data_IF_404438326327
#
_entry.id   IF_404438326327
#
_cell.length_a   1.000
_cell.length_b   1.000
_cell.length_c   1.000
_cell.angle_alpha   90.00
_cell.angle_beta   90.00
_cell.angle_gamma   90.00
#
_symmetry.space_group_name_H-M   'P 1'
#
loop_
_entity.id
_entity.type
_entity.pdbx_description
1 polymer ?
#
# COMPACT_ATOMS: atom_id res chain seq x y z
N UNK A 1 22.70 -21.41 -57.98
CA UNK A 1 22.14 -20.48 -57.42
C UNK A 1 20.50 -20.66 -56.70
N UNK A 2 19.77 -20.91 -57.77
CA UNK A 2 18.36 -20.82 -57.17
C UNK A 2 18.04 -21.92 -56.04
N UNK A 3 18.37 -23.26 -55.57
CA UNK A 3 18.70 -23.93 -54.24
C UNK A 3 19.24 -23.13 -53.34
N UNK A 4 20.19 -22.33 -53.20
CA UNK A 4 20.81 -21.86 -51.88
C UNK A 4 20.40 -20.44 -52.01
N UNK A 5 19.42 -20.24 -52.24
CA UNK A 5 18.58 -18.65 -52.43
C UNK A 5 17.57 -19.36 -51.70
N UNK A 6 17.15 -20.54 -51.86
CA UNK A 6 16.11 -21.29 -50.75
C UNK A 6 16.54 -21.64 -49.34
N UNK A 7 17.37 -22.21 -49.44
CA UNK A 7 17.86 -22.34 -48.22
C UNK A 7 18.39 -21.67 -47.31
N UNK A 8 18.43 -20.18 -47.69
CA UNK A 8 18.52 -18.77 -46.77
C UNK A 8 17.78 -18.61 -46.94
N UNK A 9 16.98 -18.80 -47.53
CA UNK A 9 15.01 -17.94 -47.20
C UNK A 9 14.52 -18.98 -46.20
N UNK A 10 14.57 -20.02 -46.12
CA UNK A 10 14.30 -21.20 -45.10
C UNK A 10 15.13 -20.86 -43.81
N UNK A 11 16.11 -20.70 -43.98
CA UNK A 11 17.46 -20.22 -42.84
C UNK A 11 16.96 -18.52 -42.13
N UNK A 12 16.40 -17.71 -42.76
CA UNK A 12 16.06 -16.28 -42.62
C UNK A 12 14.72 -16.60 -41.95
N UNK A 13 13.37 -17.46 -42.34
CA UNK A 13 12.43 -17.46 -42.08
C UNK A 13 12.40 -18.43 -40.48
N UNK A 14 13.45 -19.52 -40.07
CA UNK A 14 13.13 -20.30 -38.90
C UNK A 14 14.36 -19.29 -37.73
N UNK A 15 14.63 -18.42 -38.24
CA UNK A 15 15.58 -17.06 -37.36
C UNK A 15 14.50 -16.41 -37.03
N UNK A 16 13.24 -16.10 -37.39
CA UNK A 16 12.50 -14.61 -37.11
C UNK A 16 11.28 -15.49 -36.40
N UNK A 17 11.57 -16.54 -35.49
CA UNK A 17 10.96 -16.84 -34.49
C UNK A 17 11.20 -16.09 -33.60
N UNK A 18 10.39 -14.70 -33.07
CA UNK A 18 10.80 -13.88 -32.14
C UNK A 18 10.96 -14.55 -30.81
N UNK A 19 11.93 -14.80 -30.45
CA UNK A 19 12.47 -15.27 -29.22
C UNK A 19 11.68 -15.09 -27.70
N UNK A 20 10.65 -15.61 -27.54
CA UNK A 20 9.62 -15.19 -26.59
C UNK A 20 10.35 -15.67 -25.63
N UNK A 21 10.89 -15.52 -24.92
CA UNK A 21 12.25 -16.10 -23.70
C UNK A 21 11.99 -15.47 -22.78
N UNK A 22 11.73 -13.63 -22.80
CA UNK A 22 12.16 -13.07 -21.90
C UNK A 22 11.13 -12.01 -21.89
N UNK A 23 10.30 -12.08 -19.79
CA UNK A 23 9.69 -11.31 -20.05
C UNK A 23 9.28 -10.16 -20.18
N UNK A 24 8.17 -9.75 -20.91
CA UNK A 24 8.34 -8.07 -21.15
C UNK A 24 8.10 -6.97 -19.89
N UNK A 25 9.83 -7.11 -19.08
CA UNK A 25 9.41 -6.25 -18.18
C UNK A 25 9.56 -4.80 -17.96
N UNK A 26 9.62 -4.23 -18.99
CA UNK A 26 9.28 -3.05 -19.05
C UNK A 26 7.73 -2.04 -19.08
N UNK A 27 7.69 -1.08 -17.90
CA UNK A 27 6.28 -0.32 -17.59
C UNK A 27 6.04 0.06 -18.74
N UNK A 28 4.62 -0.03 -18.50
CA UNK A 28 3.20 0.12 -19.71
C UNK A 28 3.84 1.84 -20.05
N UNK A 29 3.55 1.90 -21.71
CA UNK A 29 3.73 3.24 -22.22
C UNK A 29 2.58 3.90 -21.72
N UNK A 30 3.02 5.14 -21.74
CA UNK A 30 2.12 6.65 -21.35
C UNK A 30 1.03 6.55 -22.24
N UNK A 31 -0.32 6.62 -21.89
CA UNK A 31 -1.78 7.19 -22.00
C UNK A 31 -1.62 7.81 -23.46
N UNK A 32 -1.84 7.49 -24.73
CA UNK A 32 -1.50 8.19 -25.85
C UNK A 32 -3.26 8.80 -26.22
N UNK A 33 -4.43 8.11 -25.93
CA UNK A 33 -5.62 7.73 -26.57
C UNK A 33 -6.39 8.29 -24.95
N UNK A 34 -7.41 9.07 -25.29
CA UNK A 34 -8.92 8.84 -23.83
C UNK A 34 -9.06 7.25 -24.15
N UNK A 35 -9.36 6.76 -23.04
CA UNK A 35 -10.31 5.79 -22.90
C UNK A 35 -11.50 5.85 -22.24
N UNK A 36 -12.34 5.25 -22.71
CA UNK A 36 -14.11 5.16 -21.69
C UNK A 36 -14.21 4.20 -21.59
N UNK A 37 -14.64 3.93 -20.46
CA UNK A 37 -14.86 2.25 -19.34
C UNK A 37 -16.58 2.75 -19.51
N UNK A 38 -17.26 1.77 -19.86
CA UNK A 38 -18.54 1.51 -20.14
C UNK A 38 -19.11 0.60 -19.51
N UNK A 39 -20.55 0.78 -19.05
CA UNK A 39 -21.60 -0.19 -18.62
C UNK A 39 -21.44 -1.01 -16.89
N UNK A 40 -20.45 -0.70 -16.37
CA UNK A 40 -19.68 -1.36 -15.08
C UNK A 40 -20.52 -0.92 -14.30
N UNK A 41 -20.61 -2.06 -13.49
CA UNK A 41 -20.75 -1.39 -11.75
C UNK A 41 -19.65 -0.40 -10.83
N UNK A 42 -19.85 0.85 -11.00
CA UNK A 42 -18.79 1.94 -10.52
C UNK A 42 -18.79 1.83 -8.95
N UNK A 43 -17.43 1.47 -8.11
CA UNK A 43 -17.53 1.88 -6.97
C UNK A 43 -16.38 2.81 -6.53
N UNK A 44 -16.87 3.58 -5.69
CA UNK A 44 -16.32 5.52 -5.99
C UNK A 44 -15.10 5.12 -5.09
N UNK A 45 -15.03 4.36 -4.26
CA UNK A 45 -14.38 4.90 -3.12
C UNK A 45 -14.90 5.32 -1.65
N UNK A 46 -15.47 5.88 -1.95
CA UNK A 46 -16.51 7.22 -0.79
C UNK A 46 -17.45 6.47 0.16
N UNK A 47 -17.77 5.19 -0.19
CA UNK A 47 -19.48 4.24 0.27
C UNK A 47 -20.31 4.05 -1.37
N UNK A 48 -20.03 5.47 -2.42
CA UNK A 48 -20.91 5.83 -3.32
C UNK A 48 -20.82 4.64 -4.40
N UNK A 49 -21.79 3.85 -4.78
CA UNK A 49 -21.58 2.80 -5.89
C UNK A 49 -22.57 3.16 -7.14
N UNK A 50 -22.29 3.31 -8.57
CA UNK A 50 -23.03 3.74 -9.47
C UNK A 50 -23.31 2.92 -10.46
N UNK A 51 -24.50 2.24 -10.81
CA UNK A 51 -24.54 1.25 -11.14
C UNK A 51 -24.97 1.20 -13.37
N UNK A 52 -23.99 0.70 -13.71
CA UNK A 52 -24.16 0.43 -15.34
C UNK A 52 -23.55 2.14 -16.03
N UNK A 53 -23.04 2.55 -14.93
CA UNK A 53 -22.25 3.80 -15.43
C UNK A 53 -21.17 3.71 -16.10
N UNK A 54 -20.04 5.28 -16.46
CA UNK A 54 -19.12 5.32 -17.05
C UNK A 54 -18.27 6.17 -16.77
N UNK A 55 -16.89 5.87 -17.44
CA UNK A 55 -15.52 6.89 -16.60
C UNK A 55 -15.20 7.16 -17.85
N UNK A 56 -14.58 7.99 -18.09
CA UNK A 56 -13.66 8.66 -18.65
C UNK A 56 -12.38 9.22 -18.66
N UNK A 57 -11.04 8.77 -18.94
CA UNK A 57 -9.71 9.33 -18.32
C UNK A 57 -9.24 9.66 -19.75
N UNK A 58 -8.39 10.67 -19.65
CA UNK A 58 -7.42 11.12 -20.38
C UNK A 58 -5.63 12.12 -19.85
N UNK A 59 -4.68 11.38 -20.19
CA UNK A 59 -3.06 12.30 -19.74
C UNK A 59 -3.19 11.68 -18.72
N UNK A 60 -3.80 10.57 -18.23
CA UNK A 60 -3.51 10.12 -16.59
C UNK A 60 -4.80 10.26 -15.60
N UNK A 61 -5.45 10.96 -16.23
CA UNK A 61 -6.42 11.87 -15.21
C UNK A 61 -8.00 11.38 -15.90
N UNK A 62 -8.89 10.94 -14.92
CA UNK A 62 -10.40 10.90 -14.72
C UNK A 62 -10.78 12.66 -14.90
N UNK A 63 -11.57 12.08 -15.84
CA UNK A 63 -12.14 13.76 -16.99
C UNK A 63 -13.55 13.35 -16.59
N UNK A 64 -14.48 12.48 -16.44
CA UNK A 64 -15.55 12.49 -16.28
C UNK A 64 -16.19 11.35 -15.51
N UNK A 65 -17.02 10.73 -14.76
CA UNK A 65 -18.00 9.99 -14.51
C UNK A 65 -19.16 10.33 -14.97
N UNK A 66 -20.13 9.10 -15.20
CA UNK A 66 -21.47 9.52 -15.76
C UNK A 66 -22.26 8.25 -15.10
N UNK A 67 -23.22 8.57 -14.34
CA UNK A 67 -24.68 7.69 -13.94
C UNK A 67 -25.66 7.23 -15.22
N UNK A 68 -25.40 7.84 -16.55
CA UNK A 68 -26.17 7.51 -18.10
C UNK A 68 -25.31 6.47 -18.07
N UNK A 69 -26.16 4.99 -18.79
CA UNK A 69 -25.39 4.36 -19.92
C UNK A 69 -25.24 5.57 -20.72
N UNK A 70 -24.05 5.53 -21.44
CA UNK A 70 -24.12 6.24 -22.85
C UNK A 70 -24.87 5.82 -23.81
N UNK A 71 -26.08 5.83 -24.24
CA UNK A 71 -26.96 5.51 -25.17
C UNK A 71 -26.47 5.80 -26.44
N UNK A 72 -25.63 4.66 -26.95
CA UNK A 72 -24.61 4.44 -27.75
C UNK A 72 -23.50 3.97 -27.68
N UNK A 73 -22.90 3.49 -28.44
CA UNK A 73 -21.39 3.13 -28.74
C UNK A 73 -20.81 5.10 -28.85
N UNK A 74 -20.08 5.46 -27.77
CA UNK A 74 -19.60 6.49 -28.39
C UNK A 74 -18.86 6.39 -29.45
N UNK A 75 -18.91 7.66 -31.11
CA UNK A 75 -17.97 7.62 -31.55
C UNK A 75 -16.61 6.68 -31.83
N UNK A 76 -15.98 5.57 -31.85
CA UNK A 76 -15.09 5.33 -31.59
C UNK A 76 -14.26 6.43 -32.61
N UNK A 77 -13.07 6.83 -32.30
CA UNK A 77 -12.44 7.64 -33.49
C UNK A 77 -11.46 7.27 -33.26
N UNK A 78 -10.08 7.56 -34.22
CA UNK A 78 -8.53 7.27 -34.25
C UNK A 78 -8.08 7.84 -32.45
N UNK A 79 -8.46 8.88 -31.33
CA UNK A 79 -8.12 9.11 -30.75
C UNK A 79 -8.63 8.65 -29.29
N UNK A 80 -9.61 7.92 -29.59
CA UNK A 80 -10.71 7.30 -28.50
C UNK A 80 -11.00 5.68 -27.85
N UNK A 81 -10.34 5.09 -27.54
CA UNK A 81 -10.44 3.78 -26.81
C UNK A 81 -11.97 3.52 -26.03
N UNK A 82 -12.79 2.60 -26.05
CA UNK A 82 -14.17 2.03 -25.45
C UNK A 82 -13.53 0.90 -25.19
N UNK A 83 -13.97 0.65 -23.67
CA UNK A 83 -13.59 -0.60 -22.96
C UNK A 83 -15.13 -0.89 -22.55
N UNK A 84 -16.03 -2.18 -22.89
CA UNK A 84 -16.94 -2.38 -22.66
C UNK A 84 -17.02 -3.10 -21.23
N UNK A 85 -17.09 -2.81 -20.07
CA UNK A 85 -17.29 -3.00 -18.82
C UNK A 85 -18.88 -4.03 -18.31
N UNK A 86 -19.74 -4.32 -18.89
CA UNK A 86 -21.03 -4.34 -18.89
C UNK A 86 -20.82 -6.30 -18.15
N UNK A 87 -21.39 -5.88 -16.74
CA UNK A 87 -21.46 -7.01 -16.12
C UNK A 87 -20.34 -7.28 -15.13
N UNK A 88 -19.73 -5.96 -15.18
CA UNK A 88 -18.05 -6.25 -14.83
C UNK A 88 -18.32 -5.06 -13.16
N UNK A 89 -17.31 -4.86 -12.60
CA UNK A 89 -16.99 -4.42 -11.40
C UNK A 89 -15.72 -3.67 -11.52
N UNK A 90 -16.01 -2.38 -11.40
CA UNK A 90 -15.09 -1.40 -11.46
C UNK A 90 -13.89 -0.40 -10.32
N UNK A 91 -13.13 -0.55 -9.70
CA UNK A 91 -13.03 0.00 -8.45
C UNK A 91 -11.81 0.93 -8.73
N UNK A 92 -11.86 1.82 -7.36
CA UNK A 92 -10.15 2.39 -7.50
C UNK A 92 -8.88 1.35 -6.91
N UNK A 93 -7.65 1.74 -7.41
CA UNK A 93 -6.67 0.98 -7.16
C UNK A 93 -6.28 1.20 -5.74
N UNK A 94 -6.21 -0.53 -5.47
CA UNK A 94 -5.83 -0.73 -4.07
C UNK A 94 -4.10 -0.18 -3.45
N UNK A 95 -4.46 0.07 -2.22
CA UNK A 95 -2.99 1.16 -1.87
C UNK A 95 -2.91 0.14 -0.81
N UNK A 96 -1.50 -0.46 -0.37
CA UNK A 96 -0.80 -1.36 0.44
C UNK A 96 -0.32 -0.02 1.30
N UNK A 97 -0.93 0.25 2.73
CA UNK A 97 -0.42 0.94 3.07
C UNK A 97 1.13 0.99 4.17
N UNK A 98 1.33 -0.16 4.35
CA UNK A 98 2.48 -0.40 4.93
C UNK A 98 2.92 -1.84 4.54
N UNK A 99 4.29 -1.56 4.14
CA UNK A 99 4.82 -2.86 3.46
C UNK A 99 6.34 -3.24 2.91
N UNK A 100 6.97 -4.37 2.83
CA UNK A 100 8.31 -4.08 2.54
C UNK A 100 8.67 -4.33 0.68
N UNK A 101 7.27 -4.15 -0.09
CA UNK A 101 7.31 -4.69 -1.25
C UNK A 101 8.26 -3.87 -1.95
N UNK A 102 9.44 -4.47 -2.71
CA UNK A 102 10.48 -3.72 -3.38
C UNK A 102 12.08 -3.60 -2.18
N UNK A 103 11.81 -4.23 -1.33
CA UNK A 103 12.53 -3.72 -0.24
C UNK A 103 13.34 -5.52 0.07
N UNK A 104 12.85 -6.56 -0.54
CA UNK A 104 12.85 -7.67 -0.13
C UNK A 104 12.56 -8.72 -1.24
N UNK A 105 13.54 -9.35 -1.83
CA UNK A 105 13.38 -10.41 -2.91
C UNK A 105 13.23 -11.64 -2.16
N UNK A 106 13.66 -12.47 -1.62
CA UNK A 106 14.04 -13.39 -0.74
C UNK A 106 14.31 -13.26 0.92
N UNK A 107 13.09 -13.48 1.38
CA UNK A 107 13.47 -13.22 3.29
C UNK A 107 14.24 -14.26 3.85
N UNK A 108 14.49 -15.07 3.27
CA UNK A 108 15.81 -15.80 4.09
C UNK A 108 17.31 -15.82 3.73
N UNK A 109 17.34 -14.69 2.75
CA UNK A 109 18.72 -14.97 2.07
C UNK A 109 18.82 -13.22 2.25
N UNK A 110 20.15 -12.69 3.62
CA UNK A 110 20.49 -11.39 4.18
C UNK A 110 20.74 -9.87 2.87
N UNK A 111 21.38 -10.77 1.80
CA UNK A 111 21.94 -9.79 0.98
C UNK A 111 20.95 -9.66 -0.35
N UNK A 112 19.79 -10.24 0.02
CA UNK A 112 18.48 -9.62 -0.33
C UNK A 112 17.32 -8.75 -0.04
N UNK A 113 17.90 -7.91 1.29
CA UNK A 113 16.99 -7.51 2.36
C UNK A 113 17.52 -6.21 2.41
N UNK A 114 16.92 -4.85 1.98
CA UNK A 114 17.05 -3.77 1.85
C UNK A 114 16.30 -2.88 3.03
N UNK A 115 16.06 -3.48 3.72
CA UNK A 115 14.48 -3.09 4.98
C UNK A 115 14.94 -2.81 5.79
N UNK A 116 15.97 -2.69 6.24
CA UNK A 116 16.77 -2.44 7.72
C UNK A 116 17.94 -1.84 7.59
N UNK A 117 18.75 -0.76 8.26
CA UNK A 117 19.51 -0.03 8.78
C UNK A 117 19.67 -0.75 10.29
N UNK A 118 21.55 -0.94 10.17
CA UNK A 118 22.03 -0.69 11.48
C UNK A 118 21.89 1.18 12.34
N UNK A 119 21.52 0.41 13.71
CA UNK A 119 22.00 1.44 14.26
C UNK A 119 20.58 1.61 15.01
N UNK A 120 19.75 2.90 16.46
CA UNK A 120 18.29 2.94 16.66
C UNK A 120 18.40 4.02 15.92
N UNK A 121 18.59 5.07 16.04
CA UNK A 121 18.04 6.18 15.23
C UNK A 121 19.11 5.89 13.68
N UNK A 122 17.58 5.75 12.75
CA UNK A 122 17.98 5.99 11.22
C UNK A 122 17.40 6.61 10.94
N UNK A 123 16.56 8.03 11.17
CA UNK A 123 15.74 8.74 11.00
C UNK A 123 16.14 9.38 9.42
N UNK A 124 17.52 9.70 9.29
CA UNK A 124 17.97 9.82 7.52
C UNK A 124 17.67 9.20 6.62
N UNK A 125 17.76 7.72 6.92
CA UNK A 125 16.85 6.29 5.98
C UNK A 125 15.86 6.75 5.21
N UNK A 126 16.26 6.39 3.98
CA UNK A 126 14.88 6.74 2.97
C UNK A 126 14.74 5.62 2.44
N UNK A 127 13.61 4.90 2.52
CA UNK A 127 13.65 3.16 1.94
C UNK A 127 13.20 3.56 0.22
N UNK A 128 12.61 4.72 -0.23
CA UNK A 128 12.17 4.88 -1.28
C UNK A 128 14.07 4.28 -2.52
N UNK A 129 14.95 5.02 -1.85
CA UNK A 129 16.40 4.72 -2.97
C UNK A 129 16.85 3.66 -3.42
N UNK A 130 16.53 2.65 -1.68
CA UNK A 130 16.13 0.84 -1.47
C UNK A 130 15.30 0.11 -2.93
N UNK A 131 14.42 0.92 -3.36
CA UNK A 131 13.00 0.62 -4.04
C UNK A 131 13.84 -0.38 -5.05
N UNK A 132 13.06 -1.70 -5.74
CA UNK A 132 13.46 -2.72 -6.42
C UNK A 132 12.42 -2.71 -7.30
N UNK A 133 12.14 -1.93 -8.30
CA UNK A 133 11.31 -1.95 -9.64
C UNK A 133 10.90 -3.49 -9.69
N UNK A 134 12.02 -4.35 -10.47
CA UNK A 134 12.26 -5.13 -10.90
C UNK A 134 11.91 -6.64 -10.27
N UNK A 135 11.44 -6.37 -9.02
CA UNK A 135 11.12 -7.21 -8.27
C UNK A 135 9.55 -7.80 -8.78
N UNK A 136 9.94 -9.65 -8.93
CA UNK A 136 8.57 -10.57 -9.52
C UNK A 136 7.98 -10.36 -8.64
N UNK A 137 7.95 -10.20 -7.11
CA UNK A 137 6.80 -10.43 -6.33
C UNK A 137 5.36 -9.13 -7.50
N UNK A 138 6.13 -7.57 -7.33
CA UNK A 138 4.85 -6.73 -7.78
C UNK A 138 3.91 -7.05 -8.91
N UNK A 139 4.70 -8.05 -9.90
CA UNK A 139 3.90 -8.40 -11.11
C UNK A 139 2.37 -9.22 -10.49
N UNK A 140 2.80 -9.66 -9.27
CA UNK A 140 2.16 -10.47 -8.67
C UNK A 140 0.86 -9.97 -8.00
N UNK A 141 1.62 -8.72 -7.08
CA UNK A 141 0.54 -7.95 -6.43
C UNK A 141 -0.15 -7.12 -6.62
N UNK A 142 0.12 -6.88 -8.43
CA UNK A 142 -0.48 -5.71 -9.25
C UNK A 142 -1.45 -6.63 -9.68
N UNK A 143 -1.49 -7.67 -10.13
CA UNK A 143 -2.39 -8.43 -10.58
C UNK A 143 -3.65 -8.53 -10.06
N UNK A 144 -4.08 -8.26 -8.52
CA UNK A 144 -4.72 -8.41 -7.31
C UNK A 144 -5.17 -7.05 -7.27
N UNK A 145 -5.12 -5.73 -7.96
CA UNK A 145 -5.74 -4.67 -7.79
C UNK A 145 -4.57 -3.61 -6.91
N UNK A 146 -3.58 -4.28 -6.55
CA UNK A 146 -3.17 -3.33 -5.48
C UNK A 146 -2.11 -2.29 -6.54
N UNK A 147 -1.68 -1.35 -6.70
CA UNK A 147 -1.49 -0.44 -7.36
C UNK A 147 -0.52 0.63 -7.05
N UNK A 148 -0.58 0.73 -5.93
CA UNK A 148 0.07 1.80 -5.22
C UNK A 148 0.47 1.04 -3.67
N UNK A 149 1.82 1.26 -3.17
CA UNK A 149 2.45 0.56 -2.01
C UNK A 149 3.40 1.99 -1.29
N UNK A 150 2.46 1.70 -0.03
CA UNK A 150 4.22 2.28 0.95
C UNK A 150 5.05 1.84 1.58
N UNK A 151 6.06 1.86 1.05
CA UNK A 151 7.17 0.77 0.91
C UNK A 151 7.97 1.53 2.73
N UNK A 152 8.30 1.12 3.62
CA UNK A 152 8.31 1.41 4.97
C UNK A 152 9.55 0.61 5.38
N UNK A 153 10.49 1.66 5.71
CA UNK A 153 11.63 0.81 6.57
C UNK A 153 11.94 0.19 8.14
N UNK A 154 12.38 -0.80 8.05
CA UNK A 154 12.89 -1.30 9.84
C UNK A 154 13.98 -0.87 10.18
N UNK A 155 14.20 -1.38 11.39
CA UNK A 155 15.53 -1.86 12.03
C UNK A 155 14.93 -0.95 13.01
N UNK A 156 15.79 -0.14 14.29
CA UNK A 156 15.54 0.26 14.96
C UNK A 156 14.68 1.14 16.27
N UNK A 157 15.44 1.85 16.78
CA UNK A 157 13.94 2.59 17.50
C UNK A 157 12.99 3.97 16.04
N UNK A 158 13.78 4.45 15.61
CA UNK A 158 13.49 5.26 14.41
C UNK A 158 14.20 4.27 13.39
N UNK A 159 13.18 4.12 12.48
CA UNK A 159 13.33 3.11 11.18
C UNK A 159 13.91 3.92 10.06
N UNK A 160 13.15 5.35 10.00
CA UNK A 160 13.60 6.00 9.20
C UNK A 160 12.25 6.82 7.83
N UNK A 161 12.43 7.54 7.12
CA UNK A 161 11.14 8.04 6.21
C UNK A 161 10.70 6.53 4.77
N UNK A 162 9.27 6.85 5.17
CA UNK A 162 8.58 5.65 4.01
C UNK A 162 8.43 7.13 2.75
N UNK A 163 7.83 6.32 1.81
CA UNK A 163 7.80 6.57 0.43
C UNK A 163 5.99 5.71 -0.45
N UNK A 164 5.52 6.47 -0.96
CA UNK A 164 4.27 6.05 -1.60
C UNK A 164 4.67 5.45 -2.92
N UNK A 165 5.01 4.59 -3.40
CA UNK A 165 5.66 4.30 -5.07
C UNK A 165 4.29 3.96 -5.43
N UNK A 166 4.24 4.29 -6.84
CA UNK A 166 3.14 2.92 -8.33
C UNK A 166 4.05 1.84 -8.56
N UNK A 167 3.29 1.05 -9.06
CA UNK A 167 3.61 -0.58 -8.65
C UNK A 167 3.81 -0.68 -10.17
N UNK A 168 4.15 0.19 -11.29
CA UNK A 168 4.76 0.16 -12.53
C UNK A 168 5.61 1.33 -13.05
N UNK A 169 6.81 1.19 -12.97
CA UNK A 169 8.24 2.20 -12.89
C UNK A 169 9.53 1.21 -13.31
N UNK A 170 10.15 2.31 -14.03
CA UNK A 170 11.43 2.06 -14.50
C UNK A 170 13.01 1.98 -13.61
N UNK A 171 12.71 2.79 -12.09
CA UNK A 171 13.41 3.22 -11.58
C UNK A 171 13.07 3.74 -9.98
N UNK A 172 13.57 3.52 -8.92
CA UNK A 172 12.74 4.21 -7.88
C UNK A 172 12.30 5.63 -7.93
N UNK A 173 12.99 6.47 -8.93
CA UNK A 173 12.88 8.04 -9.27
C UNK A 173 11.41 7.59 -9.72
N UNK A 174 11.06 7.10 -10.51
CA UNK A 174 10.13 7.17 -11.81
C UNK A 174 8.67 6.16 -10.67
N UNK A 175 8.92 5.63 -9.69
CA UNK A 175 8.14 5.14 -8.86
C UNK A 175 7.50 5.83 -8.26
N UNK A 176 7.61 6.77 -7.78
CA UNK A 176 7.78 8.01 -6.18
C UNK A 176 6.61 9.04 -6.85
N UNK A 177 5.44 7.90 -5.98
CA UNK A 177 4.39 8.95 -5.87
C UNK A 177 4.15 9.81 -4.86
N UNK A 178 4.57 9.84 -3.74
CA UNK A 178 5.05 10.49 -2.85
C UNK A 178 6.16 10.27 -1.88
N UNK A 179 6.98 11.04 -2.25
CA UNK A 179 8.52 10.84 -1.26
C UNK A 179 8.33 11.50 0.17
N UNK A 180 8.73 9.84 1.37
CA UNK A 180 9.41 10.90 2.27
C UNK A 180 7.95 11.43 3.52
N UNK A 181 6.88 10.58 2.86
CA UNK A 181 5.61 11.15 3.57
C UNK A 181 5.28 11.38 5.11
N UNK A 182 6.36 9.99 5.48
CA UNK A 182 6.49 9.84 7.47
C UNK A 182 7.65 9.05 7.95
N UNK A 183 7.55 9.65 9.15
CA UNK A 183 8.97 8.84 9.84
C UNK A 183 8.38 7.51 10.48
N UNK A 184 8.87 6.42 10.23
CA UNK A 184 8.70 4.95 11.21
C UNK A 184 9.19 5.48 12.60
N UNK A 185 8.55 5.31 13.52
CA UNK A 185 9.31 4.88 14.97
C UNK A 185 8.81 3.65 15.18
N UNK A 186 9.42 2.55 16.20
CA UNK A 186 9.02 1.64 16.94
C UNK A 186 8.82 2.03 18.64
N UNK A 187 7.60 1.66 19.17
CA UNK A 187 7.34 1.82 20.25
C UNK A 187 8.22 1.24 21.00
N UNK A 188 9.45 1.44 22.39
CA UNK A 188 9.84 0.75 22.99
C UNK A 188 8.59 -0.21 24.18
N UNK A 189 8.41 -1.67 24.27
CA UNK A 189 8.05 -2.21 25.34
C UNK A 189 7.91 -1.69 26.29
N UNK A 190 6.73 -1.20 26.77
CA UNK A 190 6.58 -0.42 28.16
C UNK A 190 5.62 -1.95 28.84
N UNK A 191 5.97 -3.31 29.12
CA UNK A 191 5.60 -4.09 29.95
C UNK A 191 6.64 -5.15 29.75
N UNK A 192 6.43 -6.47 30.72
CA UNK A 192 6.95 -7.49 30.57
C UNK A 192 6.23 -8.40 29.82
N UNK A 193 6.28 -9.16 29.10
CA UNK A 193 4.98 -9.99 28.77
C UNK A 193 6.14 -11.63 29.13
N UNK A 194 6.92 -11.65 29.68
CA UNK A 194 7.65 -12.74 30.89
C UNK A 194 6.35 -12.92 31.70
N UNK A 195 5.77 -13.78 32.33
CA UNK A 195 4.79 -14.42 33.40
C UNK A 195 5.31 -14.85 34.51
N UNK A 196 5.86 -13.62 35.08
CA UNK A 196 6.55 -13.65 36.42
C UNK A 196 7.32 -12.28 36.98
N UNK A 197 6.62 -11.95 37.99
CA UNK A 197 7.40 -11.09 38.41
C UNK A 197 9.10 -10.54 39.33
N UNK A 198 9.71 -10.56 38.14
CA UNK A 198 11.04 -11.07 38.97
C UNK A 198 11.70 -9.17 38.52
N UNK A 199 12.64 -9.41 39.36
CA UNK A 199 13.62 -8.27 39.32
C UNK A 199 13.12 -7.93 37.87
N UNK A 200 14.10 -8.62 37.03
CA UNK A 200 14.41 -8.50 35.44
C UNK A 200 12.93 -7.88 34.74
N UNK A 201 11.91 -7.67 35.31
CA UNK A 201 10.75 -7.20 34.93
C UNK A 201 10.40 -5.76 34.65
N UNK A 202 10.87 -5.51 36.18
CA UNK A 202 10.97 -3.90 36.52
C UNK A 202 12.02 -3.21 35.37
N UNK A 203 12.80 -4.21 35.34
CA UNK A 203 14.49 -3.62 34.51
C UNK A 203 13.86 -3.29 32.89
N UNK A 204 12.96 -4.06 32.48
CA UNK A 204 12.75 -3.88 30.91
C UNK A 204 11.61 -2.93 30.93
N UNK A 205 10.68 -2.47 31.71
CA UNK A 205 9.71 -1.59 31.69
C UNK A 205 10.76 -0.04 31.56
N UNK A 206 11.94 0.23 32.98
CA UNK A 206 12.75 1.42 33.12
C UNK A 206 13.28 1.54 32.08
N UNK A 207 13.77 0.39 31.75
CA UNK A 207 14.40 0.20 29.84
C UNK A 207 13.42 1.04 28.62
N UNK A 208 12.28 0.29 28.64
CA UNK A 208 11.52 1.24 27.97
C UNK A 208 11.52 2.75 27.80
N UNK A 209 11.27 3.08 29.26
CA UNK A 209 10.70 4.69 29.62
C UNK A 209 12.05 5.11 29.45
N UNK A 210 13.35 4.66 29.61
CA UNK A 210 14.51 5.33 29.12
C UNK A 210 14.96 5.63 27.61
N UNK A 211 14.40 4.51 26.71
CA UNK A 211 14.41 4.78 25.43
C UNK A 211 13.09 6.04 25.22
N UNK A 212 12.08 5.78 25.78
CA UNK A 212 10.94 6.98 25.33
C UNK A 212 12.12 8.40 25.67
N UNK A 213 12.48 8.45 26.56
CA UNK A 213 12.61 9.95 26.90
C UNK A 213 13.97 9.95 26.26
N UNK A 214 15.31 9.40 25.74
CA UNK A 214 15.89 9.35 24.28
C UNK A 214 14.94 10.52 23.14
N UNK A 215 13.97 9.43 22.85
CA UNK A 215 13.27 10.21 21.39
C UNK A 215 12.98 11.28 21.72
N UNK A 216 12.61 11.60 23.19
CA UNK A 216 11.69 12.69 23.22
C UNK A 216 13.45 13.95 23.45
N UNK A 217 14.51 13.56 23.82
CA UNK A 217 15.54 14.10 23.55
C UNK A 217 16.01 14.33 22.32
N UNK A 218 15.77 13.51 21.62
CA UNK A 218 16.23 13.76 20.16
C UNK A 218 15.33 14.70 19.14
N UNK A 219 13.63 14.82 19.78
CA UNK A 219 13.23 15.92 18.98
C UNK A 219 13.08 17.07 19.53
N UNK A 220 13.51 17.14 20.79
CA UNK A 220 13.87 18.50 21.50
C UNK A 220 15.00 19.06 20.95
N UNK A 221 15.73 18.04 20.78
CA UNK A 221 17.31 18.90 19.75
C UNK A 221 17.25 19.58 18.75
N UNK A 222 15.90 18.46 17.52
CA UNK A 222 15.97 18.32 16.12
C UNK A 222 15.22 19.67 16.30
N UNK A 223 13.94 19.95 17.19
CA UNK A 223 13.59 21.16 17.29
C UNK A 223 14.17 23.13 17.64
N UNK A 224 15.25 22.36 18.12
CA UNK A 224 16.08 23.74 18.68
C UNK A 224 17.06 23.75 17.18
N UNK A 225 17.70 22.54 16.96
CA UNK A 225 18.27 22.81 15.29
C UNK A 225 17.40 23.26 14.91
N UNK A 226 16.64 22.81 14.34
CA UNK A 226 15.03 23.71 12.90
C UNK A 226 15.09 24.56 13.24
N UNK A 227 15.09 25.47 14.75
CA UNK A 227 14.62 26.48 14.93
C UNK A 227 15.97 27.75 14.37
N UNK A 228 17.16 27.16 15.05
CA UNK A 228 18.35 28.20 14.63
C UNK A 228 18.65 28.28 13.46
N UNK A 229 17.90 29.11 12.37
CA UNK A 229 18.69 28.90 11.09
C UNK A 229 19.87 28.78 10.56
N UNK A 230 20.79 29.04 11.30
CA UNK A 230 22.89 29.02 11.22
C UNK A 230 23.34 27.89 11.34
N UNK A 231 23.37 27.01 10.96
CA UNK A 231 24.43 25.95 10.95
C UNK A 231 25.96 25.76 10.41
N UNK A 232 26.53 25.52 11.46
CA UNK A 232 27.86 25.32 10.64
C UNK A 232 28.46 23.84 9.94
N UNK A 233 27.48 23.29 9.94
CA UNK A 233 27.34 21.79 9.50
C UNK A 233 25.99 21.31 9.09
N UNK A 234 25.02 20.26 8.17
CA UNK A 234 24.19 19.84 8.14
C UNK A 234 24.00 18.33 9.18
N UNK A 235 22.95 18.65 10.20
CA UNK A 235 22.38 17.31 10.85
C UNK A 235 21.11 16.39 10.10
N UNK A 236 21.79 15.36 9.13
CA UNK A 236 20.90 15.19 8.28
C UNK A 236 19.67 14.11 8.95
N UNK A 237 19.74 13.61 10.29
CA UNK A 237 19.00 13.10 11.49
C UNK A 237 17.38 14.36 11.33
N UNK A 238 18.15 15.46 12.01
CA UNK A 238 17.66 16.14 11.99
C UNK A 238 16.80 17.12 10.96
N UNK A 239 17.21 17.41 9.79
CA UNK A 239 16.71 17.35 8.54
C UNK A 239 15.52 16.61 8.16
N UNK A 240 15.59 15.54 8.26
CA UNK A 240 14.97 14.48 7.98
C UNK A 240 13.56 14.54 8.59
N UNK A 241 13.33 14.66 9.81
CA UNK A 241 12.30 15.21 10.50
C UNK A 241 11.70 16.30 10.88
N UNK A 242 12.01 17.55 9.95
CA UNK A 242 11.57 18.46 9.91
C UNK A 242 10.05 18.74 9.33
N UNK A 243 9.99 17.71 9.07
CA UNK A 243 8.37 17.73 8.00
C UNK A 243 7.41 17.19 8.70
N UNK A 244 7.62 16.69 10.52
CA UNK A 244 6.92 16.48 11.14
C UNK A 244 6.69 17.35 12.03
N UNK A 245 7.19 18.57 12.20
CA UNK A 245 7.01 19.54 12.61
C UNK A 245 6.60 20.79 11.93
N UNK A 246 6.38 21.20 11.10
CA UNK A 246 5.47 21.85 10.22
C UNK A 246 4.59 21.08 9.50
N UNK A 247 4.38 19.56 9.97
CA UNK A 247 3.28 18.90 9.82
C UNK A 247 2.81 18.47 8.17
N UNK A 248 3.84 18.60 7.27
CA UNK A 248 4.10 17.82 5.79
C UNK A 248 4.08 16.17 6.10
N UNK A 249 4.81 15.70 6.92
CA UNK A 249 5.35 14.37 7.05
C UNK A 249 4.44 13.65 8.59
N UNK A 250 4.07 12.75 8.18
CA UNK A 250 3.41 11.59 9.81
C UNK A 250 4.26 11.28 10.26
N UNK A 251 3.86 11.25 11.56
CA UNK A 251 4.65 9.95 12.45
C UNK A 251 3.73 8.95 12.66
N UNK A 252 4.46 8.12 11.96
CA UNK A 252 3.97 6.59 11.89
C UNK A 252 4.76 5.93 13.05
N UNK A 253 3.49 5.58 14.22
CA UNK A 253 4.78 4.81 15.95
C UNK A 253 3.60 3.16 15.56
N UNK A 254 4.42 2.06 15.71
CA UNK A 254 4.53 1.15 15.57
C UNK A 254 4.37 0.87 17.31
N UNK A 255 2.64 0.08 17.49
CA UNK A 255 2.36 -0.29 18.64
C UNK A 255 1.49 -1.07 19.20
N UNK A 256 1.43 -2.32 19.64
CA UNK A 256 0.33 -2.85 19.99
C UNK A 256 -0.59 -2.86 21.11
N UNK A 257 -0.09 -2.01 21.94
CA UNK A 257 -0.61 -2.46 23.73
C UNK A 257 -1.04 -1.17 23.60
N UNK A 258 -2.52 -0.78 24.23
CA UNK A 258 -3.05 0.65 25.05
C UNK A 258 -2.34 1.69 25.73
N UNK A 259 -1.20 0.89 26.91
CA UNK A 259 0.12 1.56 27.31
C UNK A 259 0.92 2.21 26.92
N UNK A 260 1.09 1.51 25.28
CA UNK A 260 2.39 2.39 24.59
C UNK A 260 1.79 3.22 23.08
N UNK A 261 0.32 2.96 23.04
CA UNK A 261 -0.25 4.22 22.04
C UNK A 261 -0.75 5.27 23.08
N UNK A 262 -0.68 5.04 24.42
CA UNK A 262 -1.18 5.98 25.44
C UNK A 262 0.42 6.76 25.43
N UNK A 263 1.19 6.59 25.17
CA UNK A 263 3.08 7.03 25.14
C UNK A 263 2.90 8.11 24.24
N UNK A 264 2.66 7.02 22.89
CA UNK A 264 2.76 7.68 21.75
C UNK A 264 1.81 8.83 21.21
N UNK A 265 0.32 9.09 21.57
CA UNK A 265 -0.32 10.38 21.71
C UNK A 265 0.44 11.62 22.27
N UNK A 266 0.64 11.01 23.58
CA UNK A 266 1.64 12.34 24.52
C UNK A 266 2.68 12.68 23.96
N UNK A 267 3.75 11.88 22.88
CA UNK A 267 4.56 12.10 22.33
C UNK A 267 4.29 13.24 21.25
N UNK A 268 3.02 12.50 20.58
CA UNK A 268 2.80 13.40 19.35
C UNK A 268 1.94 14.85 20.07
N UNK A 269 1.48 14.82 21.32
CA UNK A 269 1.00 16.28 21.53
C UNK A 269 2.02 16.72 21.90
N UNK A 270 2.88 16.78 22.78
CA UNK A 270 4.04 17.00 23.23
C UNK A 270 4.98 18.25 22.32
N UNK A 271 4.97 17.55 20.62
CA UNK A 271 5.54 18.02 19.41
C UNK A 271 4.65 18.70 18.15
N UNK A 272 3.01 18.10 19.19
CA UNK A 272 2.27 18.76 17.83
C UNK A 272 2.45 17.95 16.58
N UNK A 273 2.82 16.82 16.82
CA UNK A 273 3.29 15.79 15.36
C UNK A 273 1.49 15.50 14.98
N UNK A 274 1.38 15.30 13.53
CA UNK A 274 0.02 14.06 12.90
C UNK A 274 0.83 12.85 13.70
N UNK A 275 -0.50 12.01 13.77
CA UNK A 275 0.14 10.93 14.48
C UNK A 275 -1.26 9.85 13.82
N UNK A 276 -0.46 8.72 13.27
CA UNK A 276 -0.76 7.06 13.17
C UNK A 276 -0.41 5.88 13.33
N UNK A 277 -1.01 5.25 14.07
CA UNK A 277 -0.89 4.28 14.96
C UNK A 277 -0.47 2.84 13.92
N UNK A 278 0.27 2.05 13.67
CA UNK A 278 0.48 0.96 13.42
C UNK A 278 1.11 -0.17 14.28
N UNK A 279 0.09 -1.29 13.13
CA UNK A 279 -0.40 -3.11 14.02
C UNK A 279 -1.43 -2.47 15.50
N UNK A 280 -1.59 -1.43 16.08
CA UNK A 280 -2.41 -0.74 17.04
C UNK A 280 -3.24 -1.55 17.56
N UNK A 281 -3.14 -3.43 17.90
CA UNK A 281 -3.56 -4.50 18.08
C UNK A 281 -4.81 -4.25 19.43
N UNK A 282 -4.66 -3.09 20.70
CA UNK A 282 -5.48 -2.99 21.00
C UNK A 282 -6.51 -1.72 20.98
N UNK A 283 -6.48 -1.22 19.86
CA UNK A 283 -6.95 -0.36 19.49
C UNK A 283 -8.47 -0.04 20.11
N UNK A 284 -9.49 -0.83 19.91
CA UNK A 284 -10.17 -1.14 19.87
C UNK A 284 -10.81 -0.59 21.88
N UNK A 285 -9.75 -0.66 22.60
CA UNK A 285 -10.15 -0.46 23.91
C UNK A 285 -9.87 0.99 24.35
N UNK A 286 -9.41 2.11 23.48
CA UNK A 286 -9.35 3.28 23.58
C UNK A 286 -10.18 4.25 22.47
N UNK A 287 -10.69 3.76 21.55
CA UNK A 287 -11.86 3.94 20.66
C UNK A 287 -11.74 5.73 20.62
N UNK A 288 -12.35 6.22 21.59
CA UNK A 288 -12.69 7.55 22.16
C UNK A 288 -11.26 8.58 22.22
N UNK A 289 -10.50 7.91 22.94
CA UNK A 289 -9.14 8.43 23.35
C UNK A 289 -8.48 9.17 21.56
N UNK A 290 -8.97 7.89 20.70
CA UNK A 290 -8.27 8.04 19.39
C UNK A 290 -8.57 9.05 18.68
N UNK A 291 -9.76 8.88 18.58
CA UNK A 291 -10.78 9.75 18.04
C UNK A 291 -10.56 11.47 18.56
N UNK A 292 -10.56 11.73 19.95
CA UNK A 292 -10.15 12.86 20.60
C UNK A 292 -9.20 13.45 19.88
N UNK A 293 -7.81 13.03 19.56
CA UNK A 293 -6.72 13.20 19.15
C UNK A 293 -6.37 12.93 17.99
N UNK A 294 -7.35 13.09 17.24
CA UNK A 294 -7.51 12.90 15.51
C UNK A 294 -6.72 11.95 15.25
N UNK A 295 -6.24 10.70 15.69
CA UNK A 295 -5.42 9.40 15.35
C UNK A 295 -5.83 8.66 14.55
N UNK A 296 -5.09 8.38 13.54
CA UNK A 296 -5.18 7.59 12.77
C UNK A 296 -4.70 6.03 12.47
N UNK A 297 -5.30 5.15 12.13
CA UNK A 297 -4.74 3.70 12.30
C UNK A 297 -4.44 2.91 11.15
N UNK A 298 -3.32 2.21 11.09
CA UNK A 298 -2.82 1.42 10.04
C UNK A 298 -2.98 -0.26 10.98
N UNK A 299 -4.13 -0.98 10.77
CA UNK A 299 -4.34 -2.07 11.48
C UNK A 299 -3.67 -3.07 11.13
N UNK A 300 -3.14 -4.21 12.01
CA UNK A 300 -2.83 -5.29 11.42
C UNK A 300 -3.36 -6.22 10.98
N UNK A 301 -3.22 -7.34 10.39
CA UNK A 301 -3.89 -8.60 9.62
C UNK A 301 -5.00 -9.07 10.67
N UNK A 302 -6.08 -8.94 10.19
CA UNK A 302 -7.28 -10.08 11.28
C UNK A 302 -6.88 -11.15 11.34
N UNK A 303 -6.31 -11.56 10.59
CA UNK A 303 -6.34 -13.25 10.61
C UNK A 303 -5.07 -13.83 11.69
N UNK A 304 -5.05 -12.82 12.69
CA UNK A 304 -4.40 -13.13 13.95
C UNK A 304 -5.27 -13.93 15.30
N UNK A 305 -4.45 -14.26 15.67
CA UNK A 305 -5.04 -14.25 17.61
C UNK A 305 -4.76 -13.07 18.27
N UNK A 306 -6.05 -12.84 19.37
CA UNK A 306 -5.65 -11.86 20.44
C UNK A 306 -4.55 -12.03 21.18
N UNK A 307 -3.42 -10.98 21.48
CA UNK A 307 -2.59 -10.84 22.08
C UNK A 307 -2.14 -11.11 23.67
N UNK A 308 -3.89 -10.99 23.96
CA UNK A 308 -3.68 -11.51 25.36
C UNK A 308 -5.22 -12.85 25.59
N UNK A 309 -4.91 -13.92 26.42
CA UNK A 309 -5.68 -14.81 26.55
C UNK A 309 -6.79 -14.82 26.64
N UNK A 310 -7.59 -13.45 27.48
CA UNK A 310 -8.84 -13.47 28.50
C UNK A 310 -9.45 -12.23 27.03
N UNK A 311 -9.31 -11.99 25.76
CA UNK A 311 -10.13 -11.38 24.62
C UNK A 311 -10.29 -12.46 24.30
N UNK A 312 -11.77 -12.03 23.47
CA UNK A 312 -12.44 -12.89 22.64
C UNK A 312 -11.46 -13.75 21.55
N UNK A 313 -11.58 -14.47 21.03
CA UNK A 313 -10.57 -15.66 19.56
C UNK A 313 -10.82 -14.34 18.54
N UNK A 314 -12.31 -13.99 18.07
CA UNK A 314 -12.37 -13.01 16.77
C UNK A 314 -12.44 -11.97 17.57
N UNK A 315 -11.52 -10.92 18.51
CA UNK A 315 -11.50 -9.60 18.58
C UNK A 315 -10.95 -9.36 17.51
N UNK A 316 -9.95 -9.67 16.60
CA UNK A 316 -8.94 -9.30 15.80
C UNK A 316 -9.89 -8.93 14.92
N UNK A 317 -10.75 -9.45 14.28
CA UNK A 317 -11.57 -9.49 13.23
C UNK A 317 -12.73 -7.98 13.22
N UNK A 318 -12.77 -8.44 14.50
CA UNK A 318 -13.78 -6.99 15.21
C UNK A 318 -13.75 -5.55 15.03
N UNK A 319 -12.25 -5.41 15.51
CA UNK A 319 -11.68 -4.42 16.03
C UNK A 319 -11.50 -3.28 14.75
N UNK A 320 -11.73 -3.43 13.59
CA UNK A 320 -12.04 -2.77 12.21
C UNK A 320 -13.21 -2.07 11.94
N UNK A 321 -14.50 -2.80 12.66
CA UNK A 321 -16.14 -2.72 12.65
C UNK A 321 -16.41 -1.57 13.71
N UNK A 322 -15.18 -1.82 15.06
CA UNK A 322 -15.14 -1.08 16.27
C UNK A 322 -14.48 0.73 16.03
N UNK A 323 -13.61 0.30 14.87
CA UNK A 323 -12.84 1.81 14.45
C UNK A 323 -14.25 2.77 13.62
N UNK A 324 -14.34 1.75 12.63
CA UNK A 324 -15.98 2.53 11.63
C UNK A 324 -16.69 3.19 12.95
N UNK A 325 -17.39 2.39 13.85
CA UNK A 325 -18.51 2.68 14.55
C UNK A 325 -18.14 4.09 14.80
N UNK A 326 -16.61 4.11 15.67
CA UNK A 326 -16.00 5.28 16.30
C UNK A 326 -15.97 6.68 15.48
N UNK A 327 -16.20 6.62 14.25
CA UNK A 327 -15.41 7.35 13.28
C UNK A 327 -14.10 7.74 12.78
N UNK A 328 -13.26 6.56 13.16
CA UNK A 328 -12.00 6.74 13.57
C UNK A 328 -11.18 6.21 12.06
N UNK A 329 -10.52 7.14 11.23
CA UNK A 329 -10.10 6.71 10.10
C UNK A 329 -8.69 5.73 9.96
N UNK A 330 -9.25 4.84 9.45
CA UNK A 330 -8.13 3.54 9.07
C UNK A 330 -7.84 2.96 8.11
N UNK A 331 -6.79 2.19 7.82
CA UNK A 331 -6.57 1.08 6.62
C UNK A 331 -6.10 -0.04 7.41
N UNK A 332 -6.10 -1.17 6.52
CA UNK A 332 -5.17 -2.40 7.14
C UNK A 332 -3.93 -2.23 6.54
N UNK A 333 -2.92 -3.68 7.00
CA UNK A 333 -1.96 -4.03 5.93
C UNK A 333 -1.88 -5.69 6.55
N UNK A 334 -0.85 -6.44 5.67
CA UNK A 334 -0.66 -7.14 6.34
C UNK A 334 0.95 -7.99 6.47
N UNK A 335 1.21 -8.62 7.64
CA UNK A 335 2.60 -8.39 7.95
C UNK A 335 2.65 -10.65 8.32
N UNK A 336 1.36 -11.17 7.70
CA UNK A 336 1.81 -12.74 8.27
C UNK A 336 2.51 -13.12 7.21
N UNK A 337 3.46 -13.88 7.75
CA UNK A 337 4.63 -14.79 6.81
C UNK A 337 5.11 -14.20 5.83
N UNK A 338 5.84 -13.26 5.98
CA UNK A 338 6.71 -12.79 4.46
C UNK A 338 5.26 -11.98 3.69
N UNK A 339 5.31 -10.49 4.58
CA UNK A 339 4.10 -9.71 4.42
C UNK A 339 4.20 -9.12 3.18
N UNK A 340 5.33 -8.83 2.76
CA UNK A 340 5.76 -8.17 1.14
C UNK A 340 4.85 -9.06 0.07
N UNK A 341 4.90 -9.97 -0.29
CA UNK A 341 4.62 -11.01 -1.26
C UNK A 341 2.87 -10.89 -0.62
N UNK A 342 2.27 -10.79 0.54
CA UNK A 342 0.79 -11.40 1.20
C UNK A 342 0.48 -10.02 0.60
N UNK A 343 0.82 -9.33 -0.12
CA UNK A 343 -0.07 -7.74 -0.19
C UNK A 343 -1.08 -8.27 -1.51
N UNK A 344 -0.88 -9.09 -2.14
CA UNK A 344 -1.87 -9.75 -2.90
C UNK A 344 -3.14 -9.97 -2.70
N UNK A 345 -3.23 -10.31 -0.88
CA UNK A 345 -4.61 -11.08 -0.46
C UNK A 345 -5.06 -9.87 0.20
N UNK A 346 -4.92 -8.32 0.35
CA UNK A 346 -5.16 -7.56 1.13
C UNK A 346 -6.51 -7.07 0.45
N UNK A 347 -7.11 -7.43 -0.78
CA UNK A 347 -8.59 -6.97 -0.74
C UNK A 347 -9.27 -8.13 -0.18
N UNK A 348 -8.78 -9.43 -0.01
CA UNK A 348 -9.63 -10.42 0.71
C UNK A 348 -10.10 -10.33 2.02
N UNK A 349 -8.44 -9.86 2.18
CA UNK A 349 -8.50 -9.68 4.14
C UNK A 349 -9.33 -8.63 4.36
N UNK A 350 -9.89 -7.53 3.40
CA UNK A 350 -10.52 -6.47 3.41
C UNK A 350 -12.35 -6.98 3.15
N UNK A 351 -12.79 -8.03 2.25
CA UNK A 351 -13.65 -8.63 2.32
C UNK A 351 -13.86 -10.06 3.52
N UNK A 352 -13.04 -10.15 4.38
CA UNK A 352 -13.20 -10.63 5.90
C UNK A 352 -13.94 -9.65 6.81
N UNK A 353 -13.39 -8.40 6.72
CA UNK A 353 -13.91 -7.42 7.75
C UNK A 353 -15.09 -7.27 7.33
N UNK A 354 -15.73 -6.74 5.90
CA UNK A 354 -16.79 -6.88 6.01
C UNK A 354 -17.64 -8.11 6.39
N UNK A 355 -17.76 -9.51 6.66
CA UNK A 355 -18.47 -10.39 7.26
C UNK A 355 -18.03 -10.10 9.21
N UNK A 356 -17.43 -9.49 9.48
CA UNK A 356 -17.51 -8.62 11.02
C UNK A 356 -17.62 -7.74 11.02
N UNK A 357 -18.64 -7.05 10.73
CA UNK A 357 -19.90 -5.79 10.60
C UNK A 357 -19.02 -4.48 9.82
N UNK A 358 -18.17 -4.35 8.87
CA UNK A 358 -18.54 -3.63 8.06
C UNK A 358 -18.83 -4.17 6.69
N UNK A 359 -19.44 -2.82 5.88
CA UNK A 359 -20.13 -2.79 4.70
C UNK A 359 -18.91 -3.01 3.39
N UNK A 360 -19.37 -3.89 2.41
CA UNK A 360 -18.42 -3.74 1.82
C UNK A 360 -17.71 -2.78 0.76
N UNK A 361 -18.51 -1.67 0.96
CA UNK A 361 -18.10 -0.07 0.37
C UNK A 361 -16.90 -0.12 1.73
N UNK A 362 -17.26 -0.09 3.13
CA UNK A 362 -16.30 0.59 3.73
C UNK A 362 -15.23 -0.16 3.86
N UNK A 363 -15.57 -1.32 3.89
CA UNK A 363 -14.10 -2.49 3.75
C UNK A 363 -13.43 -2.04 2.16
N UNK A 364 -14.06 -1.61 0.96
CA UNK A 364 -13.25 -1.07 0.27
C UNK A 364 -12.64 0.31 0.40
N UNK A 365 -13.39 0.86 0.91
CA UNK A 365 -12.89 2.45 1.26
C UNK A 365 -11.18 2.25 1.83
N UNK A 366 -11.39 1.45 3.02
CA UNK A 366 -10.48 0.74 4.42
C UNK A 366 -8.85 1.49 3.45
N UNK A 367 -9.60 0.03 2.22
CA UNK A 367 -7.66 0.17 1.96
C UNK A 367 -7.94 0.95 -0.04
N UNK A 368 -8.37 2.05 0.10
CA UNK A 368 -8.37 2.65 -1.11
C UNK A 368 -8.51 4.12 -0.80
N UNK A 369 -9.83 4.81 -0.34
CA UNK A 369 -9.64 6.51 -0.05
C UNK A 369 -8.83 6.55 1.59
N UNK A 370 -9.27 5.30 2.76
CA UNK A 370 -8.66 6.27 3.74
C UNK A 370 -7.23 5.66 3.84
N UNK A 371 -6.76 4.68 3.40
CA UNK A 371 -5.16 4.31 2.58
C UNK A 371 -4.55 5.65 2.40
N UNK A 372 -5.52 6.47 1.18
CA UNK A 372 -4.64 7.57 0.81
C UNK A 372 -4.97 8.96 1.65
N UNK A 373 -6.08 8.79 2.57
CA UNK A 373 -6.01 9.65 3.58
C UNK A 373 -4.59 9.87 4.36
N UNK A 374 -4.40 8.36 5.16
CA UNK A 374 -3.53 8.02 5.50
C UNK A 374 -2.29 8.69 5.14
N UNK A 375 -1.91 8.14 4.07
CA UNK A 375 -0.67 8.50 3.50
C UNK A 375 -0.57 9.81 2.76
N UNK A 376 -1.71 10.82 3.03
CA UNK A 376 -1.80 11.94 2.46
C UNK A 376 -1.42 12.28 0.94
N UNK A 377 -2.33 11.45 0.46
CA UNK A 377 -2.41 11.49 -1.21
C UNK A 377 -4.08 11.50 -2.05
N UNK A 378 -5.14 11.66 -0.84
CA UNK A 378 -6.29 11.56 -1.27
C UNK A 378 -6.39 12.69 -2.42
N UNK A 379 -5.82 13.80 -2.32
CA UNK A 379 -6.05 14.70 -3.28
C UNK A 379 -6.10 13.87 -4.60
N UNK A 380 -4.87 13.01 -4.91
CA UNK A 380 -4.23 12.84 -6.46
C UNK A 380 -5.38 11.04 -6.53
N UNK A 381 -5.89 10.28 -5.61
CA UNK A 381 -5.79 9.20 -5.61
C UNK A 381 -6.83 8.55 -4.62
N UNK A 382 -6.74 7.03 -4.47
CA UNK A 382 -7.85 6.64 -3.28
C UNK A 382 -9.26 6.72 -3.57
N UNK A 383 -10.00 7.44 -4.64
CA UNK A 383 -11.67 7.57 -4.94
C UNK A 383 -11.83 7.59 -6.43
N UNK A 384 -12.50 6.96 -7.16
CA UNK A 384 -12.97 7.65 -8.35
C UNK A 384 -13.64 8.63 -8.71
N UNK A 385 -12.80 10.09 -9.20
CA UNK A 385 -13.29 11.42 -8.83
C UNK A 385 -12.58 11.97 -9.79
N UNK A 386 -13.40 13.21 -10.43
CA UNK A 386 -13.11 13.95 -11.75
C UNK A 386 -11.81 14.84 -11.22
N UNK A 387 -10.40 14.94 -11.67
CA UNK A 387 -8.73 15.43 -11.55
C UNK A 387 -8.34 14.54 -10.86
N UNK A 388 -8.67 13.28 -10.37
CA UNK A 388 -7.95 12.38 -9.59
C UNK A 388 -7.08 11.15 -10.71
N UNK A 389 -5.88 10.94 -10.09
CA UNK A 389 -5.41 10.01 -11.34
C UNK A 389 -6.35 8.78 -11.44
N UNK A 390 -6.33 8.51 -13.15
CA UNK A 390 -6.77 7.30 -13.03
C UNK A 390 -6.14 5.99 -12.75
N UNK A 391 -5.97 5.73 -11.58
CA UNK A 391 -5.63 4.67 -11.00
C UNK A 391 -7.44 4.02 -10.99
N UNK A 392 -6.91 2.49 -11.74
CA UNK A 392 -8.54 2.35 -11.68
C UNK A 392 -8.30 0.67 -12.43
N UNK A 393 -9.38 -0.41 -11.35
CA UNK A 393 -9.25 -1.59 -11.84
C UNK A 393 -10.62 -2.46 -12.24
N UNK A 394 -10.52 -2.85 -12.83
CA UNK A 394 -11.95 -3.85 -13.62
C UNK A 394 -11.76 -5.43 -13.14
N UNK A 395 -12.49 -5.51 -12.70
CA UNK A 395 -12.88 -7.04 -12.42
C UNK A 395 -13.90 -7.62 -12.30
N UNK A 396 -13.81 -8.73 -13.11
CA UNK A 396 -14.94 -9.50 -13.39
C UNK A 396 -16.31 -9.88 -12.57
N UNK A 397 -15.68 -9.81 -11.00
CA UNK A 397 -16.65 -10.01 -9.86
C UNK A 397 -15.85 -9.63 -8.77
N UNK A 398 -16.49 -9.37 -7.53
CA UNK A 398 -16.34 -8.64 -6.72
C UNK A 398 -15.01 -9.07 -6.45
N UNK A 399 -14.30 -7.70 -6.16
CA UNK A 399 -12.45 -7.62 -5.97
C UNK A 399 -12.36 -8.38 -4.33
N UNK A 400 -13.38 -8.17 -3.42
CA UNK A 400 -12.93 -8.12 -2.20
C UNK A 400 -13.40 -9.84 -1.57
N UNK A 401 -14.14 -10.33 -2.89
CA UNK A 401 -14.42 -12.21 -2.79
C UNK A 401 -13.18 -12.70 -3.65
N UNK A 402 -12.23 -13.79 -2.85
CA UNK A 402 -10.99 -14.92 -3.34
C UNK A 402 -11.79 -15.11 -4.42
N UNK A 403 -12.89 -16.44 -4.08
CA UNK A 403 -13.86 -16.89 -5.29
C UNK A 403 -14.23 -16.03 -6.97
N UNK A 404 -14.54 -15.22 -6.66
CA UNK A 404 -15.04 -13.75 -8.18
C UNK A 404 -14.38 -13.11 -8.55
N UNK A 405 -12.92 -12.42 -7.35
CA UNK A 405 -11.80 -11.82 -8.33
C UNK A 405 -11.22 -12.06 -9.29
N UNK A 406 -11.48 -11.95 -10.36
CA UNK A 406 -10.51 -11.74 -11.17
C UNK A 406 -10.25 -10.29 -12.35
N UNK A 407 -9.74 -9.94 -11.93
CA UNK A 407 -9.11 -8.21 -12.58
C UNK A 407 -8.48 -8.21 -13.61
N UNK A 408 -9.49 -7.88 -14.59
CA UNK A 408 -9.32 -8.58 -16.08
C UNK A 408 -8.10 -6.68 -16.66
N UNK A 409 -8.68 -5.39 -16.27
CA UNK A 409 -8.04 -4.87 -16.78
C UNK A 409 -7.41 -3.80 -15.44
N UNK A 410 -6.44 -2.94 -15.28
CA UNK A 410 -5.83 -2.17 -14.36
C UNK A 410 -4.83 -0.99 -14.95
N UNK A 411 -5.10 0.15 -14.34
CA UNK A 411 -4.73 1.55 -14.81
C UNK A 411 -3.86 2.31 -14.15
N UNK A 412 -2.51 2.90 -14.28
CA UNK A 412 -1.93 3.90 -13.37
C UNK A 412 -1.68 4.96 -14.05
N UNK A 413 -2.29 5.91 -13.75
CA UNK A 413 -2.29 7.61 -14.17
C UNK A 413 -2.79 6.97 -15.36
N UNK A 414 -3.76 6.43 -15.70
CA UNK A 414 -3.73 5.70 -17.26
C UNK A 414 -3.32 5.07 -18.17
N UNK A 415 -2.66 4.75 -17.64
CA UNK A 415 -1.64 4.01 -18.38
C UNK A 415 -2.12 2.48 -18.32
N UNK A 416 -1.97 1.56 -19.23
CA UNK A 416 -2.66 0.66 -19.49
C UNK A 416 -1.77 -0.63 -19.00
N UNK A 417 -1.99 -1.57 -18.07
CA UNK A 417 -0.98 -2.39 -17.07
C UNK A 417 -0.73 -3.68 -17.74
N UNK A 418 0.17 -4.35 -17.77
CA UNK A 418 0.12 -5.38 -17.97
C UNK A 418 -0.43 -6.27 -16.39
N UNK A 419 -1.42 -7.05 -16.68
CA UNK A 419 -1.21 -8.16 -15.69
C UNK A 419 -1.14 -9.64 -14.96
N UNK A 420 0.40 -10.01 -16.48
CA UNK A 420 0.42 -11.13 -16.26
C UNK A 420 1.82 -11.25 -15.34
N UNK A 421 1.60 -12.46 -14.48
CA UNK A 421 3.02 -12.81 -13.73
C UNK A 421 3.57 -14.26 -13.61
N UNK A 422 4.37 -14.90 -13.21
CA UNK A 422 4.94 -16.18 -12.92
C UNK A 422 3.71 -17.19 -12.70
N UNK A 423 3.06 -16.88 -11.53
CA UNK A 423 1.97 -17.41 -11.59
C UNK A 423 1.24 -18.18 -12.47
N UNK A 424 0.47 -17.01 -13.58
CA UNK A 424 -0.26 -17.25 -14.69
C UNK A 424 1.04 -17.91 -15.71
N UNK A 425 1.73 -17.71 -15.69
CA UNK A 425 2.48 -18.31 -16.86
C UNK A 425 3.24 -19.52 -16.88
N UNK A 426 2.86 -20.01 -14.79
CA UNK A 426 3.05 -21.52 -14.54
C UNK A 426 1.98 -21.93 -15.03
N UNK A 427 1.11 -21.46 -14.66
CA UNK A 427 -0.42 -22.13 -14.73
C UNK A 427 -0.67 -22.40 -16.19
N UNK A 428 -0.87 -22.07 -17.30
CA UNK A 428 -0.27 -21.91 -18.56
C UNK A 428 0.33 -23.30 -19.28
N UNK A 429 2.19 -22.64 -18.68
CA UNK A 429 2.70 -24.24 -19.18
C UNK A 429 2.41 -25.60 -18.33
N UNK A 430 1.91 -25.57 -17.08
CA UNK A 430 1.10 -26.72 -16.66
C UNK A 430 -0.13 -26.83 -17.26
N UNK A 431 -1.04 -26.21 -17.69
CA UNK A 431 -2.33 -26.60 -18.42
C UNK A 431 -2.24 -27.17 -19.51
N UNK A 432 -1.01 -26.95 -20.10
CA UNK A 432 -0.32 -27.31 -21.87
C UNK A 432 0.27 -28.80 -21.55
N UNK A 433 1.11 -28.74 -20.67
CA UNK A 433 1.76 -30.18 -20.25
C UNK A 433 0.78 -31.37 -19.93
N UNK A 434 -0.63 -31.14 -19.32
CA UNK A 434 -1.59 -32.05 -18.66
C UNK A 434 -2.52 -32.00 -20.19
N UNK A 435 -2.91 -31.30 -21.07
CA UNK A 435 -3.94 -31.33 -21.94
C UNK A 435 -5.45 -30.35 -21.59
N UNK A 436 -5.13 -30.06 -20.24
CA UNK A 436 -5.67 -29.08 -20.23
C UNK A 436 -6.49 -28.02 -20.69
N UNK A 437 -8.04 -27.68 -20.75
CA UNK A 437 -8.68 -27.24 -21.74
C UNK A 437 -8.71 -25.50 -20.80
#
# INVERSE_FOLDING_TARGET
>A
MKQLLIYILIFTALVAEKGMAQEDMHPSPPQTKAIIIIGGTIHIGNGKVIDKGSITFSNGKITDISDNAISGLPLVSDRTQVIDATGKQIYPGIIAANTKLGLIEVESTKSTRDNEELGDNNAAIRSLVAYNTDSKVINTVRSNGVLLANIVPEGGTISGNASVVQLDAWNWEDAAYKTDNGIHLNMPSLINLNRGATPAAEDAVKKGLDKVEAIKVFFKEAKGYLADGNHTATNLKFEAVRGLFDGSKTLFVHCDLVKEMMVAIDLAKEFGFKLTLVSATDCWMITDILKANNVSIVLADPHSLPLIEDDAVDQPYKTAAALQKAGIVFTIYTNLMGGFYNQRNLPFIAGTLATYGLTKEEALQAITLNAAKILGIEDKTGSLEVGKDANIVISNGDILDMKSSNVTNAFIQGRALNLDNKQKQLFEKYKYKYGLK
#
